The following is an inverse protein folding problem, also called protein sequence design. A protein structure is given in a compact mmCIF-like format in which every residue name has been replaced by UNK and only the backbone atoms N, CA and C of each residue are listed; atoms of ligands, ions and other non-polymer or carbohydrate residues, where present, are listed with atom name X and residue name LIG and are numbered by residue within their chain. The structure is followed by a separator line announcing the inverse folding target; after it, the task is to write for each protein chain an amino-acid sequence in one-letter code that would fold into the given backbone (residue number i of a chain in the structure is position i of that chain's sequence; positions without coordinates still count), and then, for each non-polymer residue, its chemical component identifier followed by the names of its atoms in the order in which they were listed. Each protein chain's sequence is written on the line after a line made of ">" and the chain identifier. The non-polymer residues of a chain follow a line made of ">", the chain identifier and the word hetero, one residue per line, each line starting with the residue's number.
data_IF_987187587009
#
_entry.id   IF_987187587009
#
_cell.length_a   1.000
_cell.length_b   1.000
_cell.length_c   1.000
_cell.angle_alpha   90.00
_cell.angle_beta   90.00
_cell.angle_gamma   90.00
#
_symmetry.space_group_name_H-M   'P 1'
#
loop_
_entity.id
_entity.type
_entity.pdbx_description
1 polymer ?
#
# COMPACT_ATOMS: atom_id res chain seq x y z
N UNK A 1 -0.91 -42.69 -2.30
CA UNK A 1 0.25 -41.24 -2.22
C UNK A 1 1.56 -41.44 -2.57
N UNK A 2 2.15 -41.35 -3.82
CA UNK A 2 3.55 -41.29 -4.61
C UNK A 2 4.63 -40.23 -3.92
N UNK A 3 5.70 -40.39 -3.19
CA UNK A 3 6.59 -39.74 -2.93
C UNK A 3 7.47 -38.97 -4.32
N UNK A 4 7.39 -37.60 -4.01
CA UNK A 4 7.90 -37.03 -5.44
C UNK A 4 9.30 -37.46 -5.32
N UNK A 5 9.80 -37.91 -6.53
CA UNK A 5 11.22 -38.06 -6.99
C UNK A 5 12.34 -37.46 -5.94
N UNK A 6 13.30 -37.54 -5.89
CA UNK A 6 14.13 -36.33 -5.50
C UNK A 6 15.13 -35.34 -6.66
N UNK A 7 14.43 -35.56 -8.07
CA UNK A 7 14.60 -34.65 -8.46
C UNK A 7 13.64 -34.19 -8.45
N UNK A 8 12.68 -34.39 -8.57
CA UNK A 8 11.21 -33.34 -8.55
C UNK A 8 11.36 -31.96 -7.57
N UNK A 9 11.79 -33.03 -6.71
CA UNK A 9 11.97 -31.74 -5.14
C UNK A 9 13.27 -31.05 -5.84
N UNK A 10 14.28 -31.06 -6.15
CA UNK A 10 15.25 -30.34 -6.47
C UNK A 10 15.03 -28.98 -7.50
N UNK A 11 14.16 -29.45 -8.69
CA UNK A 11 13.70 -28.78 -9.61
C UNK A 11 13.28 -28.34 -8.65
N UNK A 12 12.05 -28.23 -7.91
CA UNK A 12 10.96 -27.27 -7.20
C UNK A 12 12.01 -26.41 -6.61
N UNK A 13 12.75 -26.46 -5.66
CA UNK A 13 13.75 -25.48 -4.79
C UNK A 13 14.36 -24.92 -5.86
N UNK A 14 15.01 -24.81 -6.61
CA UNK A 14 15.80 -24.45 -7.76
C UNK A 14 14.59 -23.21 -8.03
N UNK A 15 13.60 -23.60 -8.48
CA UNK A 15 12.49 -22.87 -9.43
C UNK A 15 12.32 -21.55 -8.32
N UNK A 16 11.67 -22.19 -7.39
CA UNK A 16 11.25 -21.32 -5.86
C UNK A 16 12.44 -20.25 -5.80
N UNK A 17 13.54 -20.74 -5.45
CA UNK A 17 15.00 -19.57 -5.58
C UNK A 17 14.99 -18.59 -6.31
N UNK A 18 14.83 -18.66 -7.30
CA UNK A 18 15.17 -17.77 -8.95
C UNK A 18 13.53 -17.56 -8.85
N UNK A 19 12.35 -17.68 -8.32
CA UNK A 19 10.96 -16.84 -8.41
C UNK A 19 11.22 -15.95 -6.94
N UNK A 20 12.22 -16.04 -5.88
CA UNK A 20 12.06 -15.62 -4.97
C UNK A 20 13.20 -14.23 -5.18
N UNK A 21 14.42 -14.18 -5.94
CA UNK A 21 15.59 -13.40 -6.25
C UNK A 21 14.32 -12.19 -7.49
N UNK A 22 13.66 -12.69 -8.34
CA UNK A 22 13.18 -12.21 -9.47
C UNK A 22 11.88 -11.51 -8.47
N UNK A 23 11.26 -11.58 -7.47
CA UNK A 23 10.19 -10.99 -6.89
C UNK A 23 11.46 -9.84 -6.34
N UNK A 24 11.86 -10.37 -5.31
CA UNK A 24 13.13 -9.60 -4.91
C UNK A 24 14.04 -7.99 -5.45
N UNK A 25 14.06 -8.63 -7.09
CA UNK A 25 14.54 -7.38 -7.36
C UNK A 25 13.91 -6.51 -8.11
N UNK A 26 12.30 -6.97 -8.73
CA UNK A 26 11.42 -6.17 -8.77
C UNK A 26 11.04 -5.72 -7.38
N UNK A 27 11.15 -5.66 -6.44
CA UNK A 27 10.80 -4.91 -5.21
C UNK A 27 11.68 -4.00 -5.25
N UNK A 28 13.00 -4.25 -5.44
CA UNK A 28 13.89 -3.38 -5.54
C UNK A 28 14.17 -2.26 -6.53
N UNK A 29 13.44 -2.81 -7.77
CA UNK A 29 13.66 -1.72 -8.95
C UNK A 29 12.60 -0.37 -8.28
N UNK A 30 11.98 -0.31 -6.78
CA UNK A 30 11.07 1.13 -6.89
C UNK A 30 11.96 1.58 -5.66
N UNK A 31 12.74 0.34 -5.18
CA UNK A 31 13.33 1.02 -3.47
C UNK A 31 14.84 1.89 -3.83
N UNK A 32 15.34 3.03 -3.37
CA UNK A 32 16.08 3.80 -3.06
C UNK A 32 16.73 3.89 -1.98
N UNK A 33 17.30 2.62 -2.27
CA UNK A 33 18.55 2.08 -1.09
C UNK A 33 19.58 3.00 -0.62
N UNK A 34 20.18 4.05 -1.27
CA UNK A 34 21.27 5.13 -1.09
C UNK A 34 20.56 6.49 -0.39
N UNK A 35 19.21 6.21 -0.31
CA UNK A 35 18.61 7.71 0.19
C UNK A 35 18.92 7.53 1.87
N UNK A 36 19.15 8.56 2.27
CA UNK A 36 19.00 8.37 4.07
C UNK A 36 17.59 9.11 4.28
N UNK A 37 17.56 8.68 5.45
CA UNK A 37 16.32 8.95 6.14
C UNK A 37 16.30 10.54 6.75
N UNK A 38 16.11 11.61 6.60
CA UNK A 38 15.94 12.85 6.94
C UNK A 38 15.88 12.80 8.47
N UNK A 39 16.98 13.18 9.43
CA UNK A 39 16.60 13.33 11.16
C UNK A 39 15.53 13.79 11.75
N UNK A 40 14.75 14.57 10.71
CA UNK A 40 13.30 14.88 11.21
C UNK A 40 12.46 14.09 11.01
N UNK A 41 12.62 12.95 10.24
CA UNK A 41 11.35 11.73 10.13
C UNK A 41 11.26 11.25 11.16
N UNK A 42 12.55 10.28 11.83
CA UNK A 42 13.04 9.82 13.02
C UNK A 42 12.36 10.09 14.12
N UNK A 43 12.22 11.44 13.87
CA UNK A 43 12.11 12.05 15.50
C UNK A 43 10.21 12.47 15.81
N UNK A 44 9.68 12.17 14.17
CA UNK A 44 8.53 12.56 13.76
C UNK A 44 7.64 11.46 14.05
N UNK A 45 8.26 10.22 13.45
CA UNK A 45 8.08 8.85 13.13
C UNK A 45 7.79 8.25 15.16
N UNK A 46 8.88 8.54 15.28
CA UNK A 46 8.72 7.64 16.92
C UNK A 46 7.83 8.72 18.36
N UNK A 47 7.32 10.04 17.78
CA UNK A 47 6.30 10.48 18.16
C UNK A 47 4.96 10.07 17.78
N UNK A 48 4.59 9.96 16.66
CA UNK A 48 3.45 8.98 16.21
C UNK A 48 3.59 7.75 17.12
N UNK A 49 4.23 7.00 16.57
CA UNK A 49 4.46 5.46 17.76
C UNK A 49 3.84 5.59 18.81
N UNK A 50 4.17 6.21 19.58
CA UNK A 50 3.99 6.62 21.01
C UNK A 50 2.50 6.82 21.30
N UNK A 51 1.75 7.28 20.51
CA UNK A 51 0.50 7.06 20.64
C UNK A 51 -0.30 6.00 20.34
N UNK A 52 -0.24 5.15 21.37
CA UNK A 52 -1.10 3.87 21.67
C UNK A 52 -2.33 3.78 20.80
N UNK A 53 -2.56 2.98 19.73
CA UNK A 53 -4.06 2.94 19.06
C UNK A 53 -3.87 1.67 19.36
N UNK A 54 -5.39 1.31 19.72
CA UNK A 54 -6.17 0.07 20.15
C UNK A 54 -7.15 -0.34 19.36
N UNK A 55 -7.02 0.51 18.09
CA UNK A 55 -8.28 -0.10 17.11
C UNK A 55 -8.74 -1.35 16.90
N UNK A 56 -10.07 -1.58 16.25
CA UNK A 56 -10.63 -2.29 16.13
C UNK A 56 -10.12 -2.87 14.93
N UNK A 57 -9.68 -3.95 13.80
CA UNK A 57 -9.79 -3.95 12.58
C UNK A 57 -11.13 -3.33 11.78
N UNK A 58 -10.98 -2.61 10.97
CA UNK A 58 -11.73 -1.74 10.17
C UNK A 58 -12.48 -2.26 8.75
N UNK A 59 -13.63 -2.55 8.42
CA UNK A 59 -13.95 -2.70 7.31
C UNK A 59 -13.32 -1.90 5.89
N UNK A 60 -12.48 -1.45 5.90
CA UNK A 60 -11.96 -0.39 4.86
C UNK A 60 -11.69 -1.20 3.40
N UNK A 61 -11.15 -2.32 3.45
CA UNK A 61 -10.78 -2.87 2.10
C UNK A 61 -12.69 -2.97 1.27
N UNK A 62 -13.23 -3.64 2.38
CA UNK A 62 -14.79 -2.91 1.20
C UNK A 62 -14.73 -1.45 0.57
N UNK A 63 -14.34 -0.74 0.86
CA UNK A 63 -15.31 0.07 0.15
C UNK A 63 -14.71 0.60 -1.38
N UNK A 64 -13.50 0.38 -1.44
CA UNK A 64 -12.78 -0.03 -2.43
C UNK A 64 -13.29 -1.18 -3.38
N UNK A 65 -13.39 -2.42 -3.18
CA UNK A 65 -14.05 -3.15 -3.15
C UNK A 65 -15.34 -3.01 -4.13
N UNK A 66 -16.50 -1.88 -3.14
CA UNK A 66 -17.58 -1.76 -3.57
C UNK A 66 -17.44 -0.58 -4.72
N UNK A 67 -16.40 0.20 -5.04
CA UNK A 67 -16.14 1.54 -6.05
C UNK A 67 -15.67 0.51 -7.17
N UNK A 68 -14.81 -0.82 -7.15
CA UNK A 68 -14.61 -1.53 -8.38
C UNK A 68 -15.13 -2.20 -8.80
N UNK A 69 -16.49 -2.38 -7.89
CA UNK A 69 -17.26 -3.75 -8.76
C UNK A 69 -18.83 -2.94 -8.84
N UNK A 70 -18.74 -1.61 -8.33
CA UNK A 70 -20.18 -1.12 -8.35
C UNK A 70 -20.58 -0.96 -9.86
N UNK A 71 -21.47 -1.20 -10.91
CA UNK A 71 -21.54 -0.74 -12.14
C UNK A 71 -21.64 0.77 -11.99
N UNK A 72 -22.83 1.10 -11.28
CA UNK A 72 -23.05 2.77 -10.81
C UNK A 72 -21.53 3.73 -10.85
N UNK A 73 -20.59 2.90 -10.75
CA UNK A 73 -19.16 3.80 -10.87
C UNK A 73 -18.18 3.27 -11.47
N UNK A 74 -18.44 2.67 -12.95
CA UNK A 74 -18.04 2.65 -13.72
C UNK A 74 -16.94 2.96 -14.25
N UNK A 75 -17.09 4.41 -14.39
CA UNK A 75 -16.39 5.42 -14.93
C UNK A 75 -15.10 5.43 -13.84
N UNK A 76 -15.06 5.68 -12.31
CA UNK A 76 -14.22 5.60 -11.88
C UNK A 76 -13.13 4.49 -11.80
N UNK A 77 -13.75 3.23 -11.42
CA UNK A 77 -13.69 2.11 -11.55
C UNK A 77 -12.29 2.38 -13.09
N UNK A 78 -12.88 2.25 -14.16
CA UNK A 78 -12.24 2.10 -15.34
C UNK A 78 -10.77 3.51 -14.94
N UNK A 79 -11.06 4.52 -14.86
CA UNK A 79 -9.62 5.29 -14.97
C UNK A 79 -9.16 4.68 -13.37
N UNK A 80 -9.72 4.21 -12.54
CA UNK A 80 -8.50 3.97 -11.48
C UNK A 80 -7.68 2.25 -11.99
N UNK A 81 -8.93 1.47 -12.78
CA UNK A 81 -8.04 0.51 -13.18
C UNK A 81 -7.14 0.85 -14.74
N UNK A 82 -7.47 2.00 -15.59
CA UNK A 82 -6.02 2.45 -16.41
C UNK A 82 -4.81 2.79 -15.83
N UNK A 83 -5.09 4.44 -15.15
CA UNK A 83 -4.12 4.72 -13.88
C UNK A 83 -3.09 3.58 -12.64
N UNK A 84 -3.49 2.41 -12.85
CA UNK A 84 -3.40 1.13 -12.18
C UNK A 84 -2.31 0.35 -12.78
N UNK A 85 -2.74 0.26 -14.27
CA UNK A 85 -2.11 -0.59 -15.28
C UNK A 85 -0.93 -0.57 -15.20
N UNK A 86 -0.24 -2.30 -15.03
CA UNK A 86 1.42 -2.15 -15.36
C UNK A 86 2.23 -1.36 -14.30
N UNK A 87 1.95 -0.84 -12.93
CA UNK A 87 2.46 -0.03 -12.08
C UNK A 87 1.97 -1.21 -11.06
N UNK A 88 3.13 -0.63 -9.79
CA UNK A 88 3.36 -0.96 -8.69
C UNK A 88 2.02 -0.35 -8.01
N UNK A 89 1.20 -0.84 -6.97
CA UNK A 89 0.32 -0.32 -6.18
C UNK A 89 0.72 -0.69 -4.74
N UNK A 90 1.29 0.87 -3.59
CA UNK A 90 1.43 0.29 -2.39
C UNK A 90 0.48 1.27 -1.78
N UNK A 91 -0.06 -0.21 -0.52
CA UNK A 91 -1.34 0.05 0.06
C UNK A 91 -0.55 0.38 1.87
N UNK A 92 -0.92 1.87 2.13
CA UNK A 92 -0.39 2.05 3.13
C UNK A 92 -1.79 1.90 4.87
N UNK A 93 -1.12 1.06 5.30
CA UNK A 93 -1.82 0.30 6.40
C UNK A 93 -3.29 -0.15 5.87
N UNK A 94 -2.89 -1.67 5.33
CA UNK A 94 -3.71 -2.81 5.11
C UNK A 94 -3.92 -3.53 5.38
N UNK A 95 -3.00 -3.70 6.77
CA UNK A 95 -3.21 -4.67 7.94
C UNK A 95 -3.42 -6.22 7.58
N UNK A 96 -4.04 -7.11 8.26
CA UNK A 96 -3.83 -8.06 8.22
C UNK A 96 -4.37 -8.48 6.45
N UNK A 97 -5.48 -7.94 5.71
CA UNK A 97 -6.18 -7.82 4.63
C UNK A 97 -5.45 -7.12 3.47
N UNK A 98 -4.79 -6.69 3.61
CA UNK A 98 -4.73 -5.51 2.52
C UNK A 98 -5.52 -4.83 1.73
N UNK A 99 -5.59 -4.40 0.80
CA UNK A 99 -7.34 -4.18 -0.90
C UNK A 99 -7.07 -5.58 -0.83
N UNK A 100 -8.22 -6.15 -1.53
CA UNK A 100 -9.26 -6.78 -2.14
C UNK A 100 -8.58 -6.72 -3.58
N UNK A 101 -7.57 -7.60 -3.99
CA UNK A 101 -6.69 -6.73 -5.02
C UNK A 101 -6.85 -7.68 -6.57
N UNK A 102 -7.89 -8.32 -6.79
CA UNK A 102 -8.32 -8.77 -7.67
C UNK A 102 -8.66 -8.28 -9.52
N UNK A 103 -9.00 -7.39 -8.91
CA UNK A 103 -9.24 -6.42 -10.69
C UNK A 103 -8.33 -5.07 -10.57
N UNK A 104 -7.45 -4.73 -9.99
CA UNK A 104 -6.78 -3.63 -9.73
C UNK A 104 -5.76 -4.17 -11.06
N UNK A 105 -5.26 -4.15 -12.36
CA UNK A 105 -3.99 -4.35 -13.14
C UNK A 105 -2.96 -3.92 -12.92
N UNK A 106 -2.43 -4.00 -11.49
CA UNK A 106 -0.91 -3.70 -11.53
C UNK A 106 -0.06 -4.78 -11.64
N UNK A 107 1.22 -4.56 -11.73
CA UNK A 107 2.47 -5.11 -12.11
C UNK A 107 2.79 -6.08 -10.55
N UNK A 108 2.53 -5.47 -9.26
CA UNK A 108 3.08 -5.76 -8.11
C UNK A 108 2.59 -4.85 -7.52
N UNK A 109 2.14 -5.64 -6.39
CA UNK A 109 1.03 -4.67 -4.97
C UNK A 109 1.90 -5.28 -3.79
N UNK A 110 2.03 -4.08 -3.10
CA UNK A 110 2.87 -3.83 -1.78
C UNK A 110 1.95 -3.51 -0.46
N UNK A 111 1.73 -4.09 -0.11
CA UNK A 111 0.91 -4.21 1.69
C UNK A 111 2.16 -3.41 3.25
N UNK A 112 1.87 -2.33 3.32
CA UNK A 112 3.13 -1.63 4.54
C UNK A 112 1.82 -1.55 5.48
N UNK A 113 2.66 -2.14 6.19
CA UNK A 113 1.99 -2.25 7.98
C UNK A 113 2.90 -2.44 9.27
N UNK A 114 2.49 -2.02 10.27
CA UNK A 114 3.34 -1.92 11.81
C UNK A 114 2.78 -2.64 12.60
N UNK A 115 1.75 -3.13 12.41
CA UNK A 115 0.86 -4.24 13.08
C UNK A 115 1.60 -5.77 13.13
N UNK A 116 2.37 -5.78 14.46
CA UNK A 116 2.99 -7.56 13.88
C UNK A 116 1.58 -8.64 13.82
N UNK A 117 0.61 -8.39 14.36
CA UNK A 117 -0.34 -9.59 14.04
C UNK A 117 -0.60 -9.52 12.37
N UNK A 118 -0.21 -8.47 11.53
CA UNK A 118 -0.71 -8.25 10.16
C UNK A 118 0.45 -9.74 9.61
N UNK A 119 1.72 -9.90 10.20
CA UNK A 119 2.77 -10.64 9.83
C UNK A 119 3.29 -11.86 10.76
N UNK A 120 2.78 -12.16 11.74
CA UNK A 120 2.73 -13.66 12.28
C UNK A 120 3.96 -13.91 13.13
N UNK A 121 3.42 -15.33 13.98
CA UNK A 121 4.40 -15.27 14.93
C UNK A 121 6.06 -15.75 14.76
N UNK A 122 6.14 -16.33 13.42
CA UNK A 122 7.40 -16.26 12.65
C UNK A 122 8.24 -15.00 12.93
N UNK A 123 7.54 -13.56 13.16
CA UNK A 123 7.99 -12.15 12.78
C UNK A 123 8.72 -11.89 13.37
N UNK A 124 9.31 -13.07 14.88
CA UNK A 124 9.80 -12.24 15.88
C UNK A 124 11.38 -12.44 15.45
N UNK A 125 11.80 -12.47 14.37
CA UNK A 125 12.78 -13.39 14.23
C UNK A 125 13.47 -12.41 12.75
N UNK A 126 12.39 -11.66 12.49
CA UNK A 126 12.59 -10.62 10.77
C UNK A 126 12.82 -9.49 11.22
N UNK A 127 12.69 -9.02 12.64
CA UNK A 127 12.81 -7.79 13.49
C UNK A 127 14.60 -6.41 12.76
N UNK A 128 15.34 -7.75 12.15
CA UNK A 128 16.47 -7.29 11.64
C UNK A 128 16.36 -6.57 10.31
N UNK A 129 15.26 -6.59 9.61
CA UNK A 129 15.32 -5.78 8.33
C UNK A 129 13.96 -5.34 7.90
N UNK A 130 13.27 -3.85 8.49
CA UNK A 130 12.09 -3.63 8.33
C UNK A 130 11.52 -3.47 7.24
N UNK A 131 12.54 -2.98 6.06
CA UNK A 131 12.14 -3.20 4.96
C UNK A 131 12.38 -4.19 3.96
N UNK A 132 12.47 -5.73 4.11
CA UNK A 132 12.75 -6.83 3.63
C UNK A 132 10.89 -7.00 3.13
N UNK A 133 10.67 -7.43 2.01
CA UNK A 133 9.54 -7.87 1.55
C UNK A 133 9.30 -9.40 2.06
N UNK A 134 8.05 -9.71 2.92
CA UNK A 134 7.75 -10.96 3.58
C UNK A 134 6.62 -11.55 3.04
N UNK A 135 6.04 -12.79 2.92
CA UNK A 135 4.90 -13.75 2.82
C UNK A 135 3.74 -13.32 3.67
N UNK A 136 2.90 -12.50 2.82
CA UNK A 136 1.46 -12.36 3.88
C UNK A 136 0.80 -13.89 4.51
N UNK A 137 0.71 -13.71 6.01
CA UNK A 137 0.23 -14.14 6.82
C UNK A 137 -0.92 -15.60 6.15
N UNK A 138 -2.12 -14.97 5.74
CA UNK A 138 -3.04 -15.07 5.32
C UNK A 138 -3.48 -16.83 4.61
N UNK A 139 -2.60 -16.95 3.95
CA UNK A 139 -2.48 -18.13 3.34
C UNK A 139 -1.75 -19.12 3.65
N UNK A 140 -0.86 -19.77 4.69
CA UNK A 140 -0.22 -20.32 5.08
C UNK A 140 0.94 -20.47 3.97
N UNK A 141 1.14 -19.48 3.03
CA UNK A 141 1.77 -19.70 1.88
C UNK A 141 3.41 -19.25 1.94
N UNK A 142 4.45 -19.81 1.67
CA UNK A 142 5.59 -19.40 1.36
C UNK A 142 6.18 -18.25 0.40
N UNK A 143 6.95 -17.59 0.72
CA UNK A 143 7.39 -16.54 0.14
C UNK A 143 7.99 -17.63 -1.35
N UNK A 144 7.99 -16.76 -2.43
CA UNK A 144 7.22 -15.90 -3.19
C UNK A 144 5.66 -16.16 -2.68
N UNK A 145 4.81 -14.99 -2.30
CA UNK A 145 3.63 -15.28 -2.72
C UNK A 145 3.09 -14.30 -3.99
N UNK A 146 2.03 -15.01 -4.88
CA UNK A 146 1.25 -14.18 -5.69
C UNK A 146 -0.43 -14.47 -5.62
N UNK A 147 -0.78 -13.31 -6.26
CA UNK A 147 -2.28 -13.67 -6.21
C UNK A 147 -2.79 -14.75 -7.24
N UNK A 148 -3.96 -14.90 -7.30
CA UNK A 148 -4.92 -15.51 -8.02
C UNK A 148 -4.38 -14.91 -10.14
N UNK A 149 -3.84 -14.02 -10.20
CA UNK A 149 -3.36 -14.05 -11.73
C UNK A 149 -2.46 -13.56 -11.76
N UNK A 150 -1.44 -14.72 -10.43
CA UNK A 150 0.05 -15.11 -10.62
C UNK A 150 0.73 -13.60 -10.15
N UNK A 151 -0.09 -12.41 -9.90
CA UNK A 151 0.68 -11.32 -9.71
C UNK A 151 1.79 -11.16 -7.98
N UNK A 152 2.79 -10.42 -8.70
CA UNK A 152 3.47 -10.54 -6.79
C UNK A 152 2.88 -9.94 -6.07
N UNK A 153 2.76 -10.12 -4.64
CA UNK A 153 2.43 -9.48 -3.47
C UNK A 153 3.43 -9.84 -2.39
N UNK A 154 3.87 -8.23 -2.03
CA UNK A 154 4.61 -8.19 -1.43
C UNK A 154 4.06 -7.47 0.05
N UNK A 155 4.56 -8.11 1.41
CA UNK A 155 3.82 -7.59 2.84
C UNK A 155 5.37 -6.64 3.76
N UNK A 156 4.97 -5.71 3.59
CA UNK A 156 6.52 -4.87 4.35
C UNK A 156 5.95 -4.73 5.75
N UNK A 157 7.13 -5.02 6.84
CA UNK A 157 6.79 -4.64 8.07
C UNK A 157 7.79 -3.02 8.51
N UNK A 158 6.73 -2.11 8.54
CA UNK A 158 7.70 -0.49 8.31
C UNK A 158 6.31 0.28 8.63
N UNK A 159 6.73 1.52 9.40
CA UNK A 159 6.00 2.53 9.55
C UNK A 159 6.00 3.15 7.53
N UNK A 160 4.85 3.85 7.49
CA UNK A 160 4.23 3.87 5.94
C UNK A 160 5.28 5.22 5.43
N UNK A 161 5.70 6.49 6.46
CA UNK A 161 6.85 7.52 6.23
C UNK A 161 8.05 6.69 5.99
N UNK A 162 8.81 5.94 6.99
CA UNK A 162 9.31 5.19 6.92
C UNK A 162 10.13 4.31 5.24
N UNK A 163 8.70 3.47 5.11
CA UNK A 163 8.74 3.25 3.66
C UNK A 163 9.08 3.62 2.98
N UNK A 164 8.06 5.13 2.36
CA UNK A 164 8.38 5.83 1.72
C UNK A 164 9.21 6.87 1.46
N UNK A 165 9.66 7.23 2.48
CA UNK A 165 10.93 7.98 2.28
C UNK A 165 12.33 6.97 1.64
N UNK A 166 12.08 5.85 1.62
CA UNK A 166 12.92 5.22 1.00
C UNK A 166 12.72 4.31 -0.47
N UNK A 167 11.37 5.06 -0.83
CA UNK A 167 11.02 4.63 -2.44
C UNK A 167 11.63 5.72 -3.39
N UNK A 168 11.88 5.32 -4.72
CA UNK A 168 12.27 6.18 -5.32
C UNK A 168 11.26 7.28 -5.94
N UNK A 169 11.63 8.44 -6.14
CA UNK A 169 10.57 9.88 -6.60
C UNK A 169 9.85 9.07 -8.13
N UNK A 170 8.45 8.88 -8.35
CA UNK A 170 8.22 8.60 -9.36
C UNK A 170 7.55 7.45 -9.86
N UNK A 171 8.28 6.43 -8.64
CA UNK A 171 8.01 5.11 -9.47
C UNK A 171 6.75 4.39 -8.77
N UNK A 172 5.66 4.34 -8.16
CA UNK A 172 4.29 3.46 -7.72
C UNK A 172 3.74 4.63 -7.64
N UNK A 173 2.22 3.86 -7.81
CA UNK A 173 1.03 4.43 -7.30
C UNK A 173 0.61 3.81 -5.75
N UNK A 174 -0.04 5.18 -4.97
CA UNK A 174 -0.47 4.41 -3.81
C UNK A 174 -1.82 4.68 -3.51
N UNK A 175 -1.85 3.42 -1.88
CA UNK A 175 -3.32 3.72 -1.72
C UNK A 175 -3.00 4.02 -0.04
N UNK A 176 -4.18 4.66 0.24
CA UNK A 176 -4.09 4.90 1.85
C UNK A 176 -5.67 4.04 2.46
N UNK A 177 -5.39 2.60 2.87
CA UNK A 177 -6.25 2.19 3.25
C UNK A 177 -6.64 2.14 4.56
N UNK A 178 -7.39 2.33 5.18
CA UNK A 178 -7.97 2.23 6.75
C UNK A 178 -7.13 3.20 7.85
N UNK A 179 -6.59 4.31 7.04
CA UNK A 179 -5.80 5.37 7.79
C UNK A 179 -6.75 6.28 7.79
N UNK A 180 -7.22 7.12 9.21
CA UNK A 180 -8.12 7.96 9.39
C UNK A 180 -7.03 9.26 10.50
N UNK A 181 -8.03 9.84 10.85
CA UNK A 181 -7.66 10.72 11.80
C UNK A 181 -7.44 10.37 13.20
N UNK A 182 -7.70 9.17 13.60
CA UNK A 182 -7.50 8.37 14.96
C UNK A 182 -5.85 7.49 14.50
N UNK A 183 -5.83 7.18 13.31
CA UNK A 183 -3.98 6.62 13.16
C UNK A 183 -3.60 7.79 13.56
N UNK A 184 -3.82 8.53 12.14
CA UNK A 184 -2.87 9.78 12.08
C UNK A 184 -2.76 10.96 12.68
N UNK A 185 -2.35 11.22 14.16
CA UNK A 185 -2.58 12.25 15.16
C UNK A 185 -1.20 13.05 15.41
N UNK A 186 -0.52 13.06 15.09
CA UNK A 186 0.81 14.09 14.47
C UNK A 186 0.82 14.69 13.68
N UNK A 187 0.43 15.99 13.43
CA UNK A 187 0.15 16.78 12.26
C UNK A 187 1.44 17.02 11.48
N UNK A 188 2.55 16.99 12.12
CA UNK A 188 3.62 16.91 11.34
C UNK A 188 3.83 15.79 10.17
N UNK A 189 3.80 14.72 11.06
CA UNK A 189 3.82 13.40 10.08
C UNK A 189 2.94 13.48 8.81
N UNK A 190 1.82 13.48 9.34
CA UNK A 190 0.66 13.54 8.14
C UNK A 190 1.02 14.92 6.77
N UNK A 191 1.57 16.05 7.21
CA UNK A 191 2.64 16.87 6.38
C UNK A 191 3.81 15.70 5.20
N UNK A 192 4.00 15.06 6.22
CA UNK A 192 5.26 14.75 5.28
C UNK A 192 5.02 13.54 4.83
N UNK A 193 3.86 13.00 5.18
CA UNK A 193 3.51 11.74 4.30
C UNK A 193 2.53 12.24 3.23
N UNK A 194 2.18 13.20 2.97
CA UNK A 194 1.39 13.93 1.99
C UNK A 194 2.75 14.37 1.17
N UNK A 195 3.37 14.85 1.53
CA UNK A 195 5.03 15.28 0.86
C UNK A 195 5.18 14.07 -0.20
N UNK A 196 5.39 13.03 0.90
CA UNK A 196 6.59 11.72 0.50
C UNK A 196 5.21 11.13 -0.36
N UNK A 197 3.88 11.20 -0.16
CA UNK A 197 2.61 10.44 -1.67
C UNK A 197 2.94 10.93 -2.80
N UNK A 198 3.03 12.67 -3.19
CA UNK A 198 3.09 13.21 -3.89
C UNK A 198 4.75 13.06 -4.35
N UNK A 199 5.65 13.13 -3.89
CA UNK A 199 6.89 12.72 -4.56
C UNK A 199 6.98 11.30 -4.85
N UNK A 200 6.99 10.39 -4.38
CA UNK A 200 6.50 8.56 -4.71
C UNK A 200 5.94 8.16 -6.33
N UNK A 201 4.39 9.04 -5.99
CA UNK A 201 3.44 8.76 -6.96
C UNK A 201 4.56 9.43 -8.55
N UNK A 202 3.88 8.01 -9.23
CA UNK A 202 4.12 8.21 -10.76
C UNK A 202 3.92 9.01 -11.35
N UNK A 203 4.36 9.62 -12.66
CA UNK A 203 3.31 10.86 -13.68
C UNK A 203 2.36 10.00 -13.86
N UNK A 204 0.42 10.68 -14.35
CA UNK A 204 0.02 9.87 -14.72
C UNK A 204 -0.34 8.93 -13.48
N UNK A 205 0.01 8.45 -12.40
CA UNK A 205 -0.39 7.40 -11.64
C UNK A 205 -1.43 7.97 -10.31
N UNK A 206 -2.14 7.61 -9.59
CA UNK A 206 -2.64 8.01 -8.51
C UNK A 206 -2.61 7.55 -7.04
N UNK A 207 -2.75 8.49 -6.45
CA UNK A 207 -3.38 8.42 -4.93
C UNK A 207 -4.83 8.28 -4.36
N UNK A 208 -5.16 6.83 -3.61
CA UNK A 208 -6.66 6.62 -3.19
C UNK A 208 -6.32 6.72 -2.25
N UNK A 209 -6.95 7.25 -1.17
CA UNK A 209 -7.41 7.11 0.02
C UNK A 209 -8.69 7.76 0.66
N UNK A 210 -9.18 7.37 1.77
CA UNK A 210 -10.06 8.26 2.32
C UNK A 210 -9.71 9.38 3.21
N UNK A 211 -11.00 9.97 4.19
CA UNK A 211 -11.04 11.24 4.80
C UNK A 211 -9.77 10.76 5.98
N UNK A 212 -8.52 11.64 5.91
CA UNK A 212 -7.85 11.73 6.32
C UNK A 212 -7.22 12.66 6.83
N UNK A 213 -6.27 12.99 7.80
CA UNK A 213 -5.36 14.03 7.91
C UNK A 213 -4.20 14.38 6.50
N UNK A 214 -3.65 13.54 6.01
CA UNK A 214 -2.90 13.41 4.84
C UNK A 214 -3.54 13.89 3.34
N UNK A 215 -4.73 13.22 3.39
CA UNK A 215 -5.84 13.16 2.07
C UNK A 215 -6.11 14.56 2.44
N UNK A 216 -6.77 15.30 3.19
CA UNK A 216 -6.94 16.52 3.39
C UNK A 216 -5.72 17.77 3.67
N UNK A 217 -4.49 17.38 3.11
CA UNK A 217 -3.23 17.70 3.28
C UNK A 217 -3.35 18.34 1.72
N UNK A 218 -3.20 16.96 1.03
CA UNK A 218 -3.17 17.37 -0.29
C UNK A 218 -4.19 17.86 -0.99
N UNK A 219 -5.49 17.99 -0.57
CA UNK A 219 -6.59 18.53 -1.53
C UNK A 219 -6.94 20.08 -0.89
N UNK A 220 -6.08 20.54 0.27
CA UNK A 220 -5.80 22.07 0.28
C UNK A 220 -4.22 22.06 -0.82
N UNK A 221 -3.60 21.61 -1.02
CA UNK A 221 -2.56 21.67 -1.43
C UNK A 221 -2.55 21.48 -2.87
N UNK A 222 -3.66 20.81 -3.32
CA UNK A 222 -4.26 21.13 -4.90
C UNK A 222 -4.76 22.24 -4.99
N UNK A 223 -6.03 22.65 -4.20
CA UNK A 223 -6.56 24.01 -3.81
C UNK A 223 -5.82 24.75 -4.25
N UNK A 224 -4.67 25.11 -3.64
CA UNK A 224 -3.43 26.52 -3.61
C UNK A 224 -2.35 26.28 -4.93
N UNK A 225 -2.61 25.13 -5.26
CA UNK A 225 -1.60 25.05 -6.83
C UNK A 225 0.06 24.72 -6.11
N UNK A 226 -0.11 24.25 -5.55
CA UNK A 226 1.32 23.65 -4.57
C UNK A 226 1.98 22.70 -4.84
N UNK A 227 0.87 21.55 -5.54
CA UNK A 227 1.43 20.34 -6.00
C UNK A 227 0.75 19.73 -7.27
N UNK A 228 1.35 19.33 -8.14
CA UNK A 228 1.20 18.67 -9.12
C UNK A 228 -0.24 17.93 -9.74
N UNK A 229 -1.00 17.80 -8.64
CA UNK A 229 -2.03 16.66 -8.56
C UNK A 229 -3.29 17.40 -9.20
N UNK A 230 -4.13 16.58 -9.41
CA UNK A 230 -5.65 16.35 -10.10
C UNK A 230 -6.36 15.75 -9.13
N UNK A 231 -7.52 16.26 -8.23
CA UNK A 231 -8.89 15.92 -7.36
C UNK A 231 -9.24 15.26 -8.68
N UNK A 232 -10.10 13.73 -8.31
CA UNK A 232 -11.21 13.45 -9.51
C UNK A 232 -11.96 13.44 -8.34
N UNK A 233 -13.50 14.12 -8.46
CA UNK A 233 -14.28 13.82 -8.18
C UNK A 233 -15.51 13.68 -9.11
N UNK A 234 -16.39 11.79 -7.95
CA UNK A 234 -16.79 11.16 -9.20
C UNK A 234 -18.40 11.33 -7.97
N UNK A 235 -19.31 11.96 -9.20
CA UNK A 235 -20.94 11.74 -8.37
C UNK A 235 -21.05 10.90 -7.80
N UNK A 236 -21.04 10.23 -6.53
CA UNK A 236 -21.51 9.60 -5.59
C UNK A 236 -22.64 9.77 -4.64
N UNK A 237 -23.91 8.61 -4.52
CA UNK A 237 -24.92 9.07 -4.32
C UNK A 237 -24.76 8.02 -2.44
N UNK A 238 -24.37 9.06 -1.76
CA UNK A 238 -24.15 9.00 -0.12
C UNK A 238 -25.01 7.75 0.61
N UNK A 239 -26.42 7.58 -0.23
CA UNK A 239 -27.21 5.87 0.18
C UNK A 239 -26.59 4.74 0.35
N UNK A 240 -25.27 4.28 -0.27
CA UNK A 240 -24.58 3.39 -0.11
C UNK A 240 -23.45 3.53 1.41
N UNK A 241 -23.34 4.01 1.51
CA UNK A 241 -22.71 4.24 2.95
C UNK A 241 -22.74 5.21 4.03
N UNK A 242 -24.31 4.66 4.23
CA UNK A 242 -25.25 5.61 5.15
C UNK A 242 -24.39 4.81 6.72
N UNK A 243 -23.73 3.88 6.95
CA UNK A 243 -22.81 3.40 8.30
C UNK A 243 -21.47 3.45 8.10
N UNK A 244 -20.66 4.27 6.83
CA UNK A 244 -19.38 4.65 6.60
C UNK A 244 -18.93 6.10 6.43
N UNK A 245 -19.75 6.87 6.25
CA UNK A 245 -19.72 8.38 5.67
C UNK A 245 -18.60 9.35 5.22
N UNK A 246 -17.27 8.45 4.35
CA UNK A 246 -16.20 8.84 4.39
C UNK A 246 -16.26 9.10 2.50
N UNK A 247 -15.51 10.88 2.63
CA UNK A 247 -15.25 11.28 1.15
C UNK A 247 -14.15 10.16 0.64
N UNK A 248 -14.37 9.83 -0.38
CA UNK A 248 -13.13 9.02 -1.12
C UNK A 248 -12.04 10.02 -1.80
N UNK A 249 -10.89 10.01 -2.27
CA UNK A 249 -9.84 10.74 -2.46
C UNK A 249 -9.27 10.02 -3.68
N UNK A 250 -9.28 10.80 -5.09
CA UNK A 250 -8.59 9.94 -5.83
C UNK A 250 -7.87 11.40 -6.57
N UNK A 251 -6.84 11.10 -5.97
CA UNK A 251 -5.21 12.24 -7.25
C UNK A 251 -4.90 11.77 -8.05
N UNK A 252 -4.81 12.42 -9.67
CA UNK A 252 -3.77 11.64 -10.04
C UNK A 252 -2.48 12.57 -10.26
N UNK A 253 -1.64 12.23 -10.10
CA UNK A 253 -0.37 12.92 -10.52
C UNK A 253 -0.12 13.46 -11.93
N UNK A 254 0.44 14.82 -12.25
CA UNK A 254 0.10 15.61 -13.68
C UNK A 254 1.83 15.45 -14.22
#
# INVERSE_FOLDING_TARGET
>A
MEKPSINRIQQMEVSLRQARAEQLQLFLSIMDSERELPEEYASIIKKQARRSFRGSPTYFDQAWKTVMNDPTRKEMADFIRERLRGRFLVDLGGGFGGLDLPDFPVTAYINVDIYEEAFGAEHNQLVQNPMQPVAPIRTGDHYPYFDKNKRPIFSVYSDMLTFLAKVKSGSICCAMNGIDDHIIQVPEYGELLAQELVRVTVPGGVILGYISEPMNILDRQVKDGHVRLVKHSFNYSPAAMKDHGHELFVFEKL
#
